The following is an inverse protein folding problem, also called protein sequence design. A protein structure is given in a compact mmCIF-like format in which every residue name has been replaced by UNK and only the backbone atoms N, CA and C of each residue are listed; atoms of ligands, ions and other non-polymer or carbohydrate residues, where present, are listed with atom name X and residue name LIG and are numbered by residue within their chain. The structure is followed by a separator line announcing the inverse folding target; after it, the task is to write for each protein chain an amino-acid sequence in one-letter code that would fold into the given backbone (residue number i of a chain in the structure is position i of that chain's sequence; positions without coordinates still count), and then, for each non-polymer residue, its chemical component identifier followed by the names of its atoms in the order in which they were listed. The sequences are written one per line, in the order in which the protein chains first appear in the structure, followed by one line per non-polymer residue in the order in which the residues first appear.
data_IF_539324383236
#
_entry.id   IF_539324383236
#
_cell.length_a   1.000
_cell.length_b   1.000
_cell.length_c   1.000
_cell.angle_alpha   90.00
_cell.angle_beta   90.00
_cell.angle_gamma   90.00
#
_symmetry.space_group_name_H-M   'P 1'
#
loop_
_entity.id
_entity.type
_entity.pdbx_description
1 polymer ?
#
# COMPACT_ATOMS: atom_id res chain seq x y z
N UNK A 1 -11.42 17.48 17.34
CA UNK A 1 -11.91 17.01 15.55
C UNK A 1 -10.59 16.36 14.88
N UNK A 2 -10.55 15.13 14.51
CA UNK A 2 -9.23 14.91 13.29
C UNK A 2 -9.99 14.83 12.41
N UNK A 3 -9.44 15.89 11.54
CA UNK A 3 -9.73 16.05 9.94
C UNK A 3 -9.25 14.83 9.64
N UNK A 4 -10.05 14.21 8.83
CA UNK A 4 -9.55 13.25 7.94
C UNK A 4 -8.64 13.29 6.63
N UNK A 5 -7.47 13.04 6.98
CA UNK A 5 -6.51 13.41 5.98
C UNK A 5 -6.38 12.04 5.36
N UNK A 6 -6.27 12.36 3.85
CA UNK A 6 -5.61 11.60 2.77
C UNK A 6 -4.29 11.47 2.50
N UNK A 7 -3.23 10.37 2.73
CA UNK A 7 -2.26 10.21 2.75
C UNK A 7 -2.02 9.59 1.64
N UNK A 8 -0.54 10.64 0.95
CA UNK A 8 -0.06 9.31 -0.83
C UNK A 8 0.15 8.29 -0.28
N UNK A 9 0.18 7.02 -1.20
CA UNK A 9 0.24 5.29 -0.61
C UNK A 9 0.49 4.59 -2.17
N UNK A 10 1.89 3.99 -2.31
CA UNK A 10 1.74 3.37 -3.39
C UNK A 10 0.97 2.03 -2.89
N UNK A 11 0.52 1.82 -4.35
CA UNK A 11 0.00 0.42 -3.95
C UNK A 11 1.38 -0.48 -4.83
N UNK A 12 1.21 -1.57 -3.88
CA UNK A 12 2.19 -2.64 -4.28
C UNK A 12 1.01 -3.34 -5.34
N UNK A 13 1.74 -4.41 -6.50
CA UNK A 13 1.60 -5.44 -6.67
C UNK A 13 1.82 -6.28 -5.91
N UNK A 14 0.98 -7.48 -5.90
CA UNK A 14 1.29 -9.05 -5.08
C UNK A 14 2.57 -9.89 -5.60
N UNK A 15 3.74 -9.67 -6.85
CA UNK A 15 4.62 -9.96 -7.33
C UNK A 15 5.17 -9.31 -7.57
N UNK A 16 6.53 -9.56 -7.43
CA UNK A 16 8.06 -8.60 -9.02
C UNK A 16 7.31 -7.11 -8.61
N UNK A 17 7.21 -6.71 -7.61
CA UNK A 17 7.47 -5.36 -7.06
C UNK A 17 9.12 -4.43 -7.12
N UNK A 18 9.54 -5.45 -7.56
CA UNK A 18 10.96 -4.52 -8.25
C UNK A 18 10.84 -3.83 -9.58
N UNK A 19 9.45 -4.26 -10.42
CA UNK A 19 8.72 -3.81 -11.44
C UNK A 19 8.11 -2.64 -11.37
N UNK A 20 8.17 -2.33 -10.07
CA UNK A 20 7.57 -0.54 -9.62
C UNK A 20 8.65 -0.08 -8.71
N UNK A 21 10.03 -0.73 -9.18
CA UNK A 21 10.73 0.23 -7.94
C UNK A 21 10.92 0.04 -6.82
N UNK A 22 10.62 -1.04 -6.37
CA UNK A 22 10.60 -1.75 -4.72
C UNK A 22 11.40 -2.82 -4.64
N UNK A 23 12.32 -2.71 -4.54
CA UNK A 23 13.22 -3.84 -3.94
C UNK A 23 13.43 -4.53 -3.13
N UNK A 24 11.85 -4.91 -2.87
CA UNK A 24 11.55 -5.62 -1.75
C UNK A 24 10.67 -6.72 -1.93
N UNK A 25 10.31 -7.97 -1.52
CA UNK A 25 8.71 -8.85 -1.35
C UNK A 25 8.07 -8.15 -0.37
N UNK A 26 6.64 -8.81 -0.84
CA UNK A 26 5.38 -8.29 0.62
C UNK A 26 6.33 -9.52 1.72
N UNK A 27 6.80 -10.09 1.86
CA UNK A 27 7.66 -10.91 3.33
C UNK A 27 8.41 -10.10 3.70
N UNK A 28 9.82 -9.68 2.79
CA UNK A 28 10.36 -8.44 3.31
C UNK A 28 9.79 -7.20 4.14
N UNK A 29 8.72 -6.85 3.96
CA UNK A 29 7.82 -5.99 4.34
C UNK A 29 6.96 -6.17 5.43
N UNK A 30 7.43 -7.41 5.70
CA UNK A 30 6.14 -7.69 7.07
C UNK A 30 4.98 -8.26 6.30
N UNK A 31 4.46 -7.92 5.23
CA UNK A 31 3.25 -7.75 4.69
C UNK A 31 2.55 -9.21 4.54
N UNK A 32 3.13 -10.25 4.58
CA UNK A 32 3.13 -11.48 4.48
C UNK A 32 2.72 -12.18 5.99
N UNK A 33 3.05 -11.82 6.98
CA UNK A 33 2.39 -11.98 8.22
C UNK A 33 1.13 -12.22 9.07
N UNK A 34 0.53 -11.04 8.66
CA UNK A 34 -0.97 -10.68 8.93
C UNK A 34 -2.09 -11.00 7.42
N UNK A 35 -1.82 -11.47 6.82
CA UNK A 35 -3.03 -11.32 5.43
C UNK A 35 -4.28 -11.42 5.49
N UNK A 36 -4.84 -10.35 5.24
CA UNK A 36 -6.30 -10.08 5.05
C UNK A 36 -7.06 -11.03 4.42
N UNK A 37 -8.16 -11.35 5.25
CA UNK A 37 -8.84 -12.64 4.95
C UNK A 37 -9.97 -12.39 3.50
N UNK A 38 -9.55 -11.61 2.83
CA UNK A 38 -9.63 -11.55 1.31
C UNK A 38 -8.86 -12.40 0.45
N UNK A 39 -7.93 -13.00 0.91
CA UNK A 39 -6.67 -13.79 0.34
C UNK A 39 -6.90 -14.69 0.61
N UNK A 40 -6.44 -16.25 -0.16
CA UNK A 40 -6.14 -17.70 -0.37
C UNK A 40 -4.71 -17.10 -0.20
N UNK A 41 -3.40 -17.27 0.89
CA UNK A 41 -2.25 -17.51 0.03
C UNK A 41 -1.62 -19.12 0.31
N UNK A 42 -0.99 -19.02 -0.73
CA UNK A 42 0.17 -20.37 -0.75
C UNK A 42 1.69 -19.79 -0.48
N UNK A 43 1.88 -20.03 0.86
CA UNK A 43 3.17 -20.01 1.25
C UNK A 43 4.52 -20.72 0.49
N UNK A 44 4.25 -21.43 -0.23
CA UNK A 44 5.34 -22.46 -0.65
C UNK A 44 5.73 -21.90 -2.25
N UNK A 45 4.28 -21.28 -2.95
CA UNK A 45 4.80 -20.68 -4.67
C UNK A 45 5.05 -19.27 -4.03
N UNK A 46 4.91 -18.25 -2.74
CA UNK A 46 4.32 -17.04 -2.20
C UNK A 46 3.69 -16.65 -3.16
N UNK A 47 2.10 -17.41 -3.85
CA UNK A 47 1.17 -16.80 -4.56
C UNK A 47 -0.09 -16.21 -3.97
N UNK A 48 -0.37 -15.38 -3.74
CA UNK A 48 -1.80 -15.09 -2.97
C UNK A 48 -2.95 -14.90 -4.41
N UNK A 49 -4.16 -15.53 -4.35
CA UNK A 49 -5.10 -15.16 -4.86
C UNK A 49 -6.68 -14.57 -3.86
N UNK A 50 -7.40 -14.37 -4.79
CA UNK A 50 -8.71 -13.65 -3.87
C UNK A 50 -9.94 -14.69 -3.95
N UNK A 51 -9.95 -14.78 -2.29
CA UNK A 51 -10.70 -15.90 -2.03
C UNK A 51 -12.04 -16.02 -2.77
N UNK A 52 -12.92 -16.69 -2.39
CA UNK A 52 -13.97 -16.71 -3.04
C UNK A 52 -15.04 -15.97 -2.21
N UNK A 53 -16.23 -15.16 -2.95
CA UNK A 53 -16.47 -14.20 -2.35
C UNK A 53 -15.88 -12.80 -3.15
N UNK A 54 -14.64 -12.64 -2.61
CA UNK A 54 -13.65 -11.59 -2.99
C UNK A 54 -13.14 -11.30 -4.58
N UNK A 55 -13.80 -12.32 -6.00
CA UNK A 55 -12.95 -12.54 -6.82
C UNK A 55 -14.18 -11.28 -7.90
N UNK A 56 -13.64 -11.04 -9.18
CA UNK A 56 -14.07 -10.40 -9.48
C UNK A 56 -15.44 -10.58 -10.10
N UNK A 57 -16.40 -9.30 -9.77
CA UNK A 57 -17.87 -10.08 -9.70
C UNK A 57 -18.83 -10.47 -9.05
N UNK A 58 -18.11 -10.57 -7.68
CA UNK A 58 -18.86 -11.27 -6.43
C UNK A 58 -18.95 -9.76 -5.14
N UNK A 59 -19.51 -10.35 -4.69
CA UNK A 59 -20.48 -9.50 -3.28
C UNK A 59 -19.35 -8.31 -2.52
N UNK A 60 -18.37 -9.44 -2.44
CA UNK A 60 -16.79 -8.61 -1.56
C UNK A 60 -15.72 -8.28 -2.34
N UNK A 61 -16.54 -7.76 -3.35
CA UNK A 61 -14.88 -6.99 -4.20
C UNK A 61 -14.35 -5.58 -3.71
N UNK A 62 -15.99 -4.82 -3.03
CA UNK A 62 -15.66 -3.88 -2.48
C UNK A 62 -14.53 -3.80 -0.46
N UNK A 63 -14.59 -4.96 -0.28
CA UNK A 63 -13.85 -5.21 0.81
C UNK A 63 -12.92 -5.92 0.82
N UNK A 64 -12.34 -5.88 -0.58
CA UNK A 64 -10.51 -6.54 -0.53
C UNK A 64 -9.86 -5.20 -0.05
N UNK A 65 -8.72 -6.28 0.86
CA UNK A 65 -7.68 -5.24 1.26
C UNK A 65 -6.31 -5.50 0.20
N UNK A 66 -5.73 -4.10 -0.03
CA UNK A 66 -4.57 -4.03 -0.82
C UNK A 66 -3.17 -3.71 -0.30
N UNK A 67 -2.29 -4.22 -0.60
CA UNK A 67 -0.71 -4.34 0.32
C UNK A 67 -0.51 -2.64 -0.38
N UNK A 68 0.04 -1.65 0.81
CA UNK A 68 0.84 -0.16 0.14
C UNK A 68 2.20 0.00 1.08
N UNK A 69 2.52 1.08 1.18
CA UNK A 69 3.69 1.52 1.06
C UNK A 69 2.92 3.29 1.14
N UNK A 70 3.45 3.79 2.54
CA UNK A 70 3.17 5.65 2.95
C UNK A 70 3.77 5.88 2.83
N UNK A 71 3.75 7.45 2.12
CA UNK A 71 4.16 8.56 1.65
C UNK A 71 4.55 8.68 3.20
N UNK A 72 5.18 8.58 3.67
CA UNK A 72 4.69 9.43 5.13
C UNK A 72 6.31 10.05 6.16
N UNK A 73 7.04 10.85 4.12
CA UNK A 73 8.28 11.51 4.96
C UNK A 73 9.45 10.79 5.67
N UNK A 74 9.24 9.69 6.08
CA UNK A 74 10.66 9.18 5.32
C UNK A 74 11.51 8.43 4.37
N UNK A 75 12.86 7.85 4.44
CA UNK A 75 12.94 7.82 3.44
C UNK A 75 12.30 6.60 1.98
N UNK A 76 12.00 6.77 1.21
CA UNK A 76 10.75 6.26 0.13
C UNK A 76 11.81 5.49 -0.50
N UNK A 77 11.33 4.52 -0.99
CA UNK A 77 10.08 3.77 -0.31
C UNK A 77 11.20 2.47 0.97
N UNK A 78 12.41 2.51 1.34
CA UNK A 78 12.91 1.29 1.98
C UNK A 78 12.55 1.78 3.84
N UNK A 79 11.99 3.18 4.23
CA UNK A 79 12.01 3.16 5.51
C UNK A 79 10.41 3.77 5.62
N UNK A 80 9.95 3.61 4.62
CA UNK A 80 8.32 3.94 5.27
C UNK A 80 7.28 2.97 5.34
N UNK A 81 6.65 3.23 6.22
CA UNK A 81 5.55 2.38 6.75
C UNK A 81 4.79 1.61 5.93
N UNK A 82 4.35 -0.02 5.86
CA UNK A 82 3.65 -0.36 5.36
C UNK A 82 1.96 -0.93 5.77
N UNK A 83 1.57 -1.35 4.98
CA UNK A 83 0.12 -1.80 5.89
C UNK A 83 -0.80 -2.10 4.12
N UNK A 84 -2.19 -2.94 4.69
CA UNK A 84 -3.00 -3.28 4.02
C UNK A 84 -3.70 -2.32 4.02
N UNK A 85 -4.71 -1.95 2.75
CA UNK A 85 -5.44 -0.78 3.16
C UNK A 85 -6.86 -1.62 1.98
N UNK A 86 -8.35 -1.16 2.67
CA UNK A 86 -9.36 -1.90 1.94
C UNK A 86 -9.77 -0.78 0.84
N UNK A 87 -10.28 -1.41 -0.25
CA UNK A 87 -10.38 -0.91 -1.56
C UNK A 87 -11.42 0.61 -1.08
N UNK A 88 -12.50 0.68 -0.23
CA UNK A 88 -13.50 1.51 0.35
C UNK A 88 -12.73 2.72 0.75
N UNK A 89 -11.56 2.41 1.52
CA UNK A 89 -10.74 3.55 1.68
C UNK A 89 -9.40 3.79 0.76
N UNK A 90 -9.68 3.52 -0.20
CA UNK A 90 -8.49 4.22 -1.28
C UNK A 90 -9.13 4.86 -2.29
N UNK A 91 -8.22 5.85 -3.14
CA UNK A 91 -8.84 7.05 -4.05
C UNK A 91 -7.70 7.18 -4.59
N UNK A 92 -8.22 7.22 -6.21
CA UNK A 92 -7.15 7.60 -6.72
C UNK A 92 -6.45 9.11 -6.72
N UNK A 93 -5.24 9.37 -6.88
CA UNK A 93 -4.92 10.21 -6.80
C UNK A 93 -4.23 11.22 -8.79
N UNK A 94 -4.33 12.01 -9.04
CA UNK A 94 -4.16 12.65 -10.64
C UNK A 94 -2.92 13.78 -9.55
N UNK A 95 -1.74 12.96 -10.27
CA UNK A 95 -0.28 13.57 -9.36
C UNK A 95 -0.42 14.58 -10.31
N UNK A 96 -1.19 15.00 -11.80
CA UNK A 96 -0.42 16.55 -12.17
C UNK A 96 -1.52 17.61 -11.74
N UNK A 97 -2.46 17.15 -11.06
CA UNK A 97 -3.17 18.16 -10.98
C UNK A 97 -2.99 18.92 -9.58
N UNK A 98 -3.11 20.26 -9.50
CA UNK A 98 -2.66 21.12 -8.70
C UNK A 98 -3.04 20.86 -7.34
N UNK A 99 -4.15 20.45 -7.06
CA UNK A 99 -4.57 20.14 -5.21
C UNK A 99 -4.22 18.79 -4.98
N UNK A 100 -3.60 18.26 -5.46
CA UNK A 100 -2.48 17.10 -5.29
C UNK A 100 -1.18 17.59 -4.44
N UNK A 101 -0.86 19.21 -4.19
CA UNK A 101 0.18 19.63 -3.69
C UNK A 101 -0.12 19.73 -2.23
N UNK A 102 -1.87 19.61 -2.02
CA UNK A 102 -2.20 19.59 -0.96
C UNK A 102 -2.05 18.36 -0.23
N UNK A 103 -1.40 17.20 -0.40
CA UNK A 103 -1.30 15.64 -0.11
C UNK A 103 -0.07 15.79 0.90
N UNK A 104 0.09 15.88 2.15
CA UNK A 104 1.03 15.05 2.66
C UNK A 104 2.19 14.42 2.30
N UNK A 105 3.48 15.42 2.17
CA UNK A 105 4.77 14.22 1.27
C UNK A 105 4.90 13.88 0.28
N UNK A 106 3.83 14.69 -0.75
CA UNK A 106 3.41 14.79 -2.41
C UNK A 106 4.88 15.23 -3.07
N UNK A 107 6.10 15.91 -2.39
CA UNK A 107 7.41 16.31 -3.12
C UNK A 107 7.61 14.99 -3.07
N UNK A 108 7.71 13.70 -2.28
CA UNK A 108 8.62 12.31 -2.16
C UNK A 108 7.95 11.80 -3.25
N UNK A 109 6.50 11.42 -3.75
CA UNK A 109 5.67 11.36 -4.48
C UNK A 109 6.04 11.34 -6.37
N UNK A 110 6.58 12.75 -5.96
CA UNK A 110 7.27 13.53 -7.24
C UNK A 110 8.46 12.74 -7.60
N UNK A 111 9.41 12.71 -6.66
CA UNK A 111 10.96 12.43 -6.57
C UNK A 111 10.83 10.88 -7.04
N UNK A 112 10.28 10.31 -6.51
CA UNK A 112 10.08 8.89 -6.56
C UNK A 112 9.76 8.10 -8.16
N UNK A 113 8.45 8.91 -8.74
CA UNK A 113 7.92 9.03 -9.51
C UNK A 113 8.42 9.42 -10.89
N UNK A 114 9.84 10.30 -10.31
CA UNK A 114 10.57 10.67 -11.57
C UNK A 114 12.35 9.48 -11.73
N UNK A 115 12.47 9.32 -10.32
CA UNK A 115 13.77 9.24 -10.23
C UNK A 115 13.79 6.82 -10.65
N UNK A 116 12.53 6.27 -10.69
CA UNK A 116 12.29 4.98 -11.03
C UNK A 116 12.65 5.01 -12.34
N UNK A 117 13.64 4.01 -12.73
CA UNK A 117 13.85 3.30 -13.67
C UNK A 117 13.31 2.15 -13.66
N UNK A 118 12.07 2.15 -13.24
CA UNK A 118 10.46 0.76 -13.37
C UNK A 118 10.22 0.65 -14.68
N UNK A 119 9.99 -0.54 -14.99
CA UNK A 119 9.61 -1.41 -16.92
C UNK A 119 8.18 -0.52 -16.28
N UNK A 120 7.45 -0.89 -15.29
CA UNK A 120 5.59 -0.76 -15.02
C UNK A 120 5.44 0.44 -14.53
N UNK A 121 4.74 0.89 -14.59
CA UNK A 121 3.56 1.98 -13.99
C UNK A 121 3.34 1.90 -12.68
N UNK A 122 4.00 2.50 -11.35
CA UNK A 122 3.96 2.09 -10.07
C UNK A 122 2.56 3.48 -9.81
N UNK A 123 1.51 2.83 -9.33
CA UNK A 123 0.41 3.37 -9.30
C UNK A 123 -0.09 4.44 -7.68
N UNK A 124 -0.02 5.25 -7.71
CA UNK A 124 0.21 6.24 -6.63
C UNK A 124 -1.46 6.83 -6.21
N UNK A 125 -2.05 6.62 -5.34
CA UNK A 125 -3.16 7.00 -4.42
C UNK A 125 -3.10 7.88 -3.54
N UNK A 126 -4.30 8.13 -2.74
CA UNK A 126 -4.54 8.30 -1.34
C UNK A 126 -5.36 7.57 -0.88
N UNK A 127 -4.73 7.33 0.29
CA UNK A 127 -5.28 6.42 1.35
C UNK A 127 -6.07 6.90 2.78
N UNK A 128 -7.19 6.51 3.44
CA UNK A 128 -7.30 7.89 4.39
C UNK A 128 -6.79 7.59 5.56
N UNK A 129 -6.07 8.43 6.66
CA UNK A 129 -5.71 8.06 7.53
C UNK A 129 -6.38 8.17 8.48
N UNK A 130 -5.97 6.79 9.53
CA UNK A 130 -6.94 6.50 10.88
C UNK A 130 -7.40 5.27 9.99
N UNK A 131 -7.27 4.46 9.59
CA UNK A 131 -7.31 2.80 9.22
C UNK A 131 -6.39 2.32 9.65
N UNK A 132 -6.35 1.45 11.17
CA UNK A 132 -5.69 1.10 11.85
C UNK A 132 -3.69 0.71 11.33
N UNK A 133 -3.54 1.73 12.00
CA UNK A 133 -1.91 1.66 11.56
C UNK A 133 -2.24 0.13 12.67
N UNK A 134 -1.26 -0.77 12.18
CA UNK A 134 -0.96 -2.28 13.17
C UNK A 134 0.19 -1.48 13.73
N UNK A 135 0.32 -1.36 15.02
CA UNK A 135 0.58 -0.94 15.95
C UNK A 135 2.19 -2.29 16.28
N UNK A 136 2.90 -1.83 15.24
CA UNK A 136 4.22 -2.66 15.18
C UNK A 136 4.95 -2.69 16.67
N UNK A 137 4.37 -3.85 17.03
CA UNK A 137 4.97 -4.57 18.36
C UNK A 137 4.94 -3.49 19.78
N UNK A 138 4.35 -3.26 20.61
CA UNK A 138 4.97 -3.20 22.08
C UNK A 138 5.91 -4.31 22.00
N UNK A 139 7.45 -3.99 22.06
CA UNK A 139 8.62 -4.04 22.72
C UNK A 139 8.41 -4.09 23.92
N UNK A 140 7.76 -4.34 25.10
CA UNK A 140 7.61 -4.53 26.57
C UNK A 140 7.59 -6.10 26.99
N UNK A 141 9.10 -6.73 26.95
CA UNK A 141 9.52 -6.96 28.06
C UNK A 141 8.92 -8.70 28.18
N UNK A 142 9.80 -9.79 29.21
CA UNK A 142 11.26 -9.79 30.25
C UNK A 142 12.85 -9.07 29.66
#
# INVERSE_FOLDING_TARGET
EKSKEWLAVLLLPLTELDNIGVRNTLQDLGLAEDIPGCYDYDNQTNYFRWRKGYRDGESSVREREFPVIYFDGQDFPAKSAVGWVAAKDLRTLDVNAAQSSLVPHFQSVRKFLRDRAAPQPAEVIVAKSGVDRTDSFNGILP
#
